data_IF_870838257767
#
_entry.id   IF_870838257767
#
_cell.length_a   1.000
_cell.length_b   1.000
_cell.length_c   1.000
_cell.angle_alpha   90.00
_cell.angle_beta   90.00
_cell.angle_gamma   90.00
#
_symmetry.space_group_name_H-M   'P 1'
#
loop_
_entity.id
_entity.type
_entity.pdbx_description
1 polymer ?
#
# COMPACT_ATOMS: atom_id res chain seq x y z
N UNK A 1 -62.73 25.17 -32.99
CA UNK A 1 -63.26 26.57 -33.26
C UNK A 1 -61.85 26.92 -33.99
N UNK A 2 -61.25 27.53 -35.50
CA UNK A 2 -60.36 28.27 -35.50
C UNK A 2 -59.16 28.52 -35.10
N UNK A 3 -58.06 27.93 -35.74
CA UNK A 3 -56.85 28.68 -36.07
C UNK A 3 -57.26 29.50 -37.84
N UNK A 4 -56.27 30.14 -38.02
CA UNK A 4 -54.81 30.21 -38.00
C UNK A 4 -54.51 32.07 -38.25
N UNK A 5 -52.95 32.40 -38.12
CA UNK A 5 -52.04 33.52 -38.75
C UNK A 5 -50.78 33.83 -38.28
N UNK A 6 -49.75 33.07 -38.99
CA UNK A 6 -48.56 33.69 -39.73
C UNK A 6 -48.18 34.87 -39.53
N UNK A 7 -46.60 34.87 -39.80
CA UNK A 7 -45.66 35.69 -39.57
C UNK A 7 -44.11 35.01 -39.66
N UNK A 8 -44.09 34.44 -41.22
CA UNK A 8 -42.06 34.90 -41.13
C UNK A 8 -41.64 35.68 -41.74
N UNK A 9 -40.59 35.49 -41.49
CA UNK A 9 -39.40 36.02 -42.95
C UNK A 9 -38.34 37.38 -41.40
N UNK A 10 -37.38 37.13 -41.53
CA UNK A 10 -35.75 37.38 -42.03
C UNK A 10 -34.66 36.56 -41.60
N UNK A 11 -33.80 35.89 -42.03
CA UNK A 11 -32.49 35.97 -42.07
C UNK A 11 -31.69 36.89 -42.05
N UNK A 12 -30.79 36.86 -41.04
CA UNK A 12 -29.48 37.34 -41.53
C UNK A 12 -28.52 36.84 -41.09
N UNK A 13 -27.05 36.08 -41.84
CA UNK A 13 -26.52 36.19 -41.16
C UNK A 13 -24.76 37.35 -41.33
N UNK A 14 -24.62 37.51 -40.35
CA UNK A 14 -22.59 37.66 -40.42
C UNK A 14 -22.04 37.96 -38.96
N UNK A 15 -21.08 37.26 -38.55
CA UNK A 15 -19.89 37.61 -38.44
C UNK A 15 -19.67 38.75 -37.62
N UNK A 16 -18.93 38.56 -36.24
CA UNK A 16 -17.58 38.87 -35.89
C UNK A 16 -17.70 38.67 -34.38
N UNK A 17 -16.27 38.10 -34.28
CA UNK A 17 -14.71 38.34 -33.42
C UNK A 17 -15.18 37.83 -31.99
N UNK A 18 -14.56 36.82 -31.75
CA UNK A 18 -13.82 36.49 -30.68
C UNK A 18 -13.30 37.20 -29.43
N UNK A 19 -13.61 36.95 -28.12
CA UNK A 19 -13.32 36.65 -27.42
C UNK A 19 -12.79 35.87 -26.38
N UNK A 20 -11.30 35.43 -26.56
CA UNK A 20 -10.89 34.24 -25.90
C UNK A 20 -10.35 34.78 -24.72
N UNK A 21 -11.41 33.79 -23.32
CA UNK A 21 -11.28 33.73 -21.83
C UNK A 21 -10.22 32.16 -21.79
N UNK A 22 -9.38 32.60 -22.26
CA UNK A 22 -8.08 31.65 -21.70
C UNK A 22 -8.34 30.23 -21.40
N UNK A 23 -8.20 29.15 -22.63
CA UNK A 23 -7.88 27.82 -22.62
C UNK A 23 -6.94 27.96 -21.32
N UNK A 24 -6.89 27.45 -20.31
CA UNK A 24 -5.86 26.59 -19.66
C UNK A 24 -4.52 25.76 -20.56
N UNK A 25 -3.84 26.39 -20.91
CA UNK A 25 -2.12 25.51 -21.40
C UNK A 25 -1.81 25.23 -20.30
N UNK A 26 -2.27 23.56 -20.30
CA UNK A 26 -1.16 22.85 -19.45
C UNK A 26 0.12 23.29 -19.92
N UNK A 27 1.39 23.93 -19.67
CA UNK A 27 2.04 24.16 -19.88
C UNK A 27 3.40 23.90 -18.85
N UNK A 28 4.29 22.57 -18.76
CA UNK A 28 5.35 22.73 -18.30
C UNK A 28 5.50 23.23 -17.10
N UNK A 29 4.72 23.21 -16.30
CA UNK A 29 4.77 24.01 -14.68
C UNK A 29 5.59 23.23 -13.68
N UNK A 30 5.68 21.91 -13.85
CA UNK A 30 5.81 21.03 -12.72
C UNK A 30 7.39 21.04 -12.25
N UNK A 31 8.26 21.13 -12.95
CA UNK A 31 10.04 20.87 -12.74
C UNK A 31 10.09 21.83 -12.48
N UNK A 32 9.99 23.33 -13.03
CA UNK A 32 10.85 24.45 -13.10
C UNK A 32 10.31 24.98 -11.42
N UNK A 33 8.84 24.84 -11.12
CA UNK A 33 8.08 25.17 -9.86
C UNK A 33 8.53 23.88 -8.68
N UNK A 34 9.03 22.87 -9.05
CA UNK A 34 9.40 22.01 -7.82
C UNK A 34 10.79 22.36 -7.65
N UNK A 35 11.82 22.73 -8.43
CA UNK A 35 13.80 22.92 -8.24
C UNK A 35 13.43 24.31 -7.51
N UNK A 36 12.71 24.97 -7.62
CA UNK A 36 12.87 26.40 -7.42
C UNK A 36 11.95 27.03 -5.55
N UNK A 37 10.78 26.00 -5.57
CA UNK A 37 10.49 25.90 -4.19
C UNK A 37 10.80 25.13 -2.98
N UNK A 38 11.75 24.03 -3.33
CA UNK A 38 12.40 23.16 -2.44
C UNK A 38 13.33 24.13 -1.00
N UNK A 39 13.71 24.69 -1.62
CA UNK A 39 14.80 25.77 -0.76
C UNK A 39 13.63 26.94 0.07
N UNK A 40 11.74 26.56 -0.22
CA UNK A 40 11.22 27.63 0.97
C UNK A 40 11.48 27.02 2.29
N UNK A 41 11.57 27.37 3.39
CA UNK A 41 11.20 26.63 4.87
C UNK A 41 10.37 26.20 5.21
N UNK A 42 9.12 26.48 4.49
CA UNK A 42 8.08 25.40 4.51
C UNK A 42 7.32 25.08 3.17
N UNK A 43 7.16 24.61 3.08
CA UNK A 43 6.32 23.68 1.47
C UNK A 43 4.77 23.03 1.44
N UNK A 44 4.32 23.15 0.72
CA UNK A 44 2.93 22.48 0.55
C UNK A 44 2.62 22.16 -0.97
N UNK A 45 2.43 20.22 -1.39
CA UNK A 45 2.48 19.92 -2.43
C UNK A 45 1.37 18.92 -2.40
N UNK A 46 0.79 18.74 -3.78
CA UNK A 46 -0.46 17.87 -3.86
C UNK A 46 0.07 17.35 -5.68
N UNK A 47 -0.22 15.70 -5.21
CA UNK A 47 0.14 15.03 -6.37
C UNK A 47 -1.38 15.25 -7.40
N UNK A 48 -1.39 14.98 -8.51
CA UNK A 48 -2.39 15.06 -9.85
C UNK A 48 -2.31 13.76 -10.03
N UNK A 49 -0.82 12.52 -10.24
CA UNK A 49 -0.96 11.68 -10.66
C UNK A 49 -1.52 10.62 -9.43
N UNK A 50 -2.19 9.64 -9.88
CA UNK A 50 -2.47 8.30 -9.00
C UNK A 50 -1.55 7.28 -9.43
N UNK A 51 -0.21 7.24 -9.46
CA UNK A 51 0.89 6.16 -9.93
C UNK A 51 1.34 6.27 -8.13
N UNK A 52 1.48 5.06 -7.80
CA UNK A 52 1.68 4.80 -6.03
C UNK A 52 3.66 4.72 -6.45
N UNK A 53 3.98 4.26 -7.55
CA UNK A 53 5.46 4.45 -7.80
C UNK A 53 5.99 6.14 -7.97
N UNK A 54 5.18 6.60 -8.41
CA UNK A 54 5.48 8.26 -8.71
C UNK A 54 5.46 9.09 -7.63
N UNK A 55 4.28 8.73 -6.66
CA UNK A 55 3.94 9.16 -5.55
C UNK A 55 5.15 8.76 -3.97
N UNK A 56 5.57 7.78 -4.57
CA UNK A 56 6.40 7.56 -3.40
C UNK A 56 7.84 7.67 -4.09
N UNK A 57 8.45 7.72 -4.66
CA UNK A 57 9.28 8.65 -5.47
C UNK A 57 9.66 9.90 -5.23
N UNK A 58 8.44 10.43 -5.66
CA UNK A 58 8.44 12.18 -5.18
C UNK A 58 8.77 11.90 -3.45
N UNK A 59 7.90 11.79 -2.73
CA UNK A 59 8.12 11.40 -1.57
C UNK A 59 9.38 11.18 -0.93
N UNK A 60 10.20 10.44 -1.85
CA UNK A 60 11.71 10.06 -1.42
C UNK A 60 12.45 10.87 -1.44
N UNK A 61 12.14 11.85 -3.15
CA UNK A 61 13.19 12.56 -3.20
C UNK A 61 12.92 14.24 -2.79
N UNK A 62 11.72 14.67 -1.76
CA UNK A 62 11.53 15.77 -0.67
C UNK A 62 12.32 15.39 0.01
N UNK A 63 12.09 14.00 0.50
CA UNK A 63 12.79 13.62 2.10
C UNK A 63 14.37 13.71 2.06
N UNK A 64 14.86 13.60 0.73
CA UNK A 64 16.46 13.42 0.27
C UNK A 64 16.87 14.91 -0.03
N UNK A 65 16.44 15.47 -0.52
CA UNK A 65 16.60 16.65 -1.19
C UNK A 65 16.36 17.96 -0.99
N UNK A 66 15.39 18.19 -0.05
CA UNK A 66 14.86 19.27 0.28
C UNK A 66 15.96 19.96 1.81
N UNK A 67 15.92 21.17 1.77
CA UNK A 67 16.71 21.72 3.31
C UNK A 67 16.41 20.96 4.40
N UNK A 68 17.34 20.84 5.30
CA UNK A 68 17.54 19.81 6.52
C UNK A 68 16.78 20.87 7.34
N UNK A 69 16.51 22.43 7.22
CA UNK A 69 15.44 22.78 8.28
C UNK A 69 14.29 22.97 7.56
N UNK A 70 13.73 22.50 6.65
CA UNK A 70 12.29 22.63 6.05
C UNK A 70 11.55 21.49 6.25
N UNK A 71 9.97 22.16 6.66
CA UNK A 71 9.03 21.23 6.66
C UNK A 71 8.31 21.12 5.29
N UNK A 72 7.60 20.32 4.92
CA UNK A 72 7.02 19.79 4.05
C UNK A 72 5.59 19.44 4.47
N UNK A 73 4.60 19.70 3.95
CA UNK A 73 3.63 18.39 3.81
C UNK A 73 3.09 18.15 2.22
N UNK A 74 3.00 17.43 1.57
CA UNK A 74 2.72 16.17 0.53
C UNK A 74 1.35 15.32 0.59
N UNK A 75 0.48 15.39 -0.16
CA UNK A 75 -0.52 15.02 0.01
C UNK A 75 -1.32 14.69 -1.31
N UNK A 76 -1.39 12.98 -1.43
CA UNK A 76 -1.54 12.46 -3.02
C UNK A 76 -2.32 11.32 -2.75
N UNK A 77 -3.03 10.78 -4.14
CA UNK A 77 -4.05 9.65 -3.99
C UNK A 77 -3.15 8.57 -4.84
N UNK A 78 -3.21 7.22 -4.83
CA UNK A 78 -3.06 6.47 -5.80
C UNK A 78 -4.53 5.76 -6.24
N UNK A 79 -4.01 4.33 -7.51
CA UNK A 79 -4.98 3.65 -7.92
C UNK A 79 -4.88 2.47 -6.80
N UNK A 80 -5.87 1.79 -7.36
CA UNK A 80 -6.04 0.64 -6.41
C UNK A 80 -4.05 -0.04 -6.71
N UNK A 81 -3.69 -0.41 -5.20
CA UNK A 81 -2.63 -0.88 -4.72
C UNK A 81 -2.41 -1.25 -3.27
N UNK A 82 -1.65 -2.43 -3.14
CA UNK A 82 -1.01 -2.61 -1.88
C UNK A 82 0.19 -2.17 -1.42
N UNK A 83 0.51 -1.17 -0.47
CA UNK A 83 1.57 -0.73 0.01
C UNK A 83 2.06 -1.73 0.93
N UNK A 84 2.89 -2.66 1.05
CA UNK A 84 3.95 -3.43 1.91
C UNK A 84 4.74 -2.50 2.94
N UNK A 85 5.13 -2.14 4.30
CA UNK A 85 6.83 -1.91 4.49
C UNK A 85 7.65 -2.78 4.17
N UNK A 86 8.97 -1.64 4.34
CA UNK A 86 10.33 -1.61 3.87
C UNK A 86 10.87 -3.34 4.35
N UNK A 87 10.36 -3.38 5.71
CA UNK A 87 11.00 -5.12 6.26
C UNK A 87 9.73 -6.00 6.45
N UNK A 88 8.87 -6.02 5.51
CA UNK A 88 8.03 -6.88 5.78
C UNK A 88 8.08 -8.30 4.63
N UNK A 89 7.41 -9.41 4.94
CA UNK A 89 7.34 -10.51 3.78
C UNK A 89 6.14 -10.48 3.04
N UNK A 90 6.07 -10.05 1.06
CA UNK A 90 4.60 -9.78 0.32
C UNK A 90 4.27 -11.09 0.82
N UNK A 91 5.09 -12.36 0.77
CA UNK A 91 3.86 -14.02 1.12
C UNK A 91 2.82 -13.92 2.21
N UNK A 92 3.72 -13.32 3.45
CA UNK A 92 3.16 -13.37 4.40
C UNK A 92 1.62 -12.17 4.48
N UNK A 93 1.82 -11.40 3.97
CA UNK A 93 0.85 -10.39 4.41
C UNK A 93 -0.05 -10.13 3.22
N UNK A 94 0.56 -10.78 2.11
CA UNK A 94 -0.73 -10.25 0.78
C UNK A 94 -0.94 -11.37 0.54
N UNK A 95 -2.32 -11.64 0.02
CA UNK A 95 -2.86 -12.76 -1.01
C UNK A 95 -2.19 -12.47 -3.01
N UNK A 96 -1.16 -12.62 -2.81
CA UNK A 96 -0.12 -12.62 -4.24
C UNK A 96 -0.95 -13.30 -4.99
N UNK A 97 -1.67 -14.53 -4.75
CA UNK A 97 -2.22 -15.29 -5.88
C UNK A 97 -3.24 -14.69 -6.35
N UNK A 98 -4.30 -13.76 -5.57
CA UNK A 98 -5.78 -12.90 -6.48
C UNK A 98 -4.70 -11.94 -7.13
N UNK A 99 -3.67 -11.51 -7.03
CA UNK A 99 -3.07 -10.31 -7.76
C UNK A 99 -2.47 -10.64 -8.79
N UNK A 100 -2.12 -11.83 -9.13
CA UNK A 100 -1.42 -12.58 -10.05
C UNK A 100 -2.72 -12.87 -11.32
N UNK A 101 -3.39 -13.51 -10.57
CA UNK A 101 -4.67 -13.58 -11.48
C UNK A 101 -5.42 -12.74 -12.36
N UNK A 102 -5.81 -11.31 -11.51
CA UNK A 102 -6.06 -9.84 -11.69
C UNK A 102 -5.37 -9.26 -12.44
N UNK A 103 -3.90 -9.13 -12.90
CA UNK A 103 -3.14 -8.86 -13.77
C UNK A 103 -3.32 -9.53 -15.27
N UNK A 104 -3.77 -10.92 -15.03
CA UNK A 104 -3.73 -11.52 -16.71
C UNK A 104 -5.27 -11.39 -17.39
N UNK A 105 -5.92 -11.40 -16.59
CA UNK A 105 -7.40 -11.52 -16.88
C UNK A 105 -8.71 -10.27 -16.86
N UNK A 106 -9.00 -10.12 -18.27
CA UNK A 106 -10.35 -9.33 -18.00
C UNK A 106 -11.20 -10.58 -17.71
N UNK A 107 -11.89 -9.91 -16.65
CA UNK A 107 -12.77 -10.36 -15.32
C UNK A 107 -13.28 -11.38 -15.62
N UNK A 108 -13.47 -12.53 -14.96
CA UNK A 108 -13.81 -13.68 -15.27
C UNK A 108 -15.07 -13.55 -14.71
N UNK A 109 -16.24 -13.83 -14.87
CA UNK A 109 -17.69 -13.91 -14.45
C UNK A 109 -17.46 -14.83 -13.18
N UNK A 110 -16.71 -15.51 -12.20
CA UNK A 110 -17.14 -16.30 -11.42
C UNK A 110 -17.51 -15.54 -9.81
N UNK A 111 -17.84 -14.29 -9.43
CA UNK A 111 -18.66 -14.39 -8.50
C UNK A 111 -17.38 -13.71 -7.43
N UNK A 112 -16.57 -13.62 -7.45
CA UNK A 112 -15.20 -12.87 -6.67
C UNK A 112 -14.85 -11.60 -7.48
N UNK A 113 -15.44 -10.93 -6.11
CA UNK A 113 -14.78 -9.14 -6.45
C UNK A 113 -13.04 -8.91 -6.66
N UNK A 114 -12.69 -9.09 -8.18
CA UNK A 114 -11.58 -8.94 -8.31
C UNK A 114 -11.38 -7.51 -8.43
N UNK A 115 -11.06 -6.26 -7.85
CA UNK A 115 -10.95 -5.07 -8.00
C UNK A 115 -10.84 -4.67 -9.48
N UNK A 116 -9.55 -5.47 -10.21
CA UNK A 116 -9.15 -5.17 -11.62
C UNK A 116 -7.67 -5.83 -11.11
N UNK A 117 -6.44 -4.62 -11.84
CA UNK A 117 -5.38 -4.64 -11.40
C UNK A 117 -4.75 -3.92 -10.07
N UNK A 118 -4.73 -4.60 -9.52
CA UNK A 118 -4.10 -3.92 -7.69
C UNK A 118 -2.59 -4.36 -7.57
N UNK A 119 -1.64 -2.97 -7.87
CA UNK A 119 -0.43 -3.13 -8.01
C UNK A 119 -0.16 -3.45 -6.48
N UNK A 120 1.22 -4.20 -6.39
CA UNK A 120 2.04 -4.24 -5.17
C UNK A 120 2.98 -3.20 -4.70
N UNK A 121 3.79 -2.64 -4.38
CA UNK A 121 4.51 -1.77 -3.62
C UNK A 121 4.99 -1.64 -2.31
N UNK A 122 6.60 -2.11 -2.42
CA UNK A 122 7.29 -1.82 -1.46
C UNK A 122 7.46 -0.42 -0.76
N UNK A 123 7.56 -0.25 -0.14
CA UNK A 123 7.89 1.65 0.44
C UNK A 123 8.78 1.83 1.27
N UNK A 124 9.54 2.99 1.33
CA UNK A 124 10.82 3.05 1.93
C UNK A 124 10.84 3.02 3.20
N UNK A 125 9.48 3.14 4.23
CA UNK A 125 9.36 3.69 5.67
C UNK A 125 9.01 2.12 6.09
N UNK A 126 9.09 2.26 7.54
CA UNK A 126 8.77 0.89 7.79
C UNK A 126 7.40 0.67 8.19
N UNK A 127 6.23 -0.13 9.33
CA UNK A 127 5.42 -0.44 9.17
C UNK A 127 4.58 -1.26 8.93
N UNK A 128 3.08 -2.12 8.92
CA UNK A 128 2.13 -2.93 8.32
C UNK A 128 1.98 -2.63 6.56
N UNK A 129 1.24 -3.04 6.54
CA UNK A 129 0.82 -3.35 5.00
C UNK A 129 -0.50 -2.84 4.74
N UNK A 130 -0.89 -1.60 3.69
CA UNK A 130 -2.11 -1.61 4.05
C UNK A 130 -2.44 -1.23 2.39
N UNK A 131 -4.10 -1.12 1.66
CA UNK A 131 -4.62 -0.95 0.72
C UNK A 131 -5.15 0.69 0.56
N UNK A 132 -4.57 0.99 -1.01
CA UNK A 132 -4.92 2.55 -1.23
C UNK A 132 -6.13 2.34 -2.78
N UNK A 133 -6.56 2.70 -2.63
CA UNK A 133 -7.24 3.59 -4.04
C UNK A 133 -7.58 4.97 -4.22
N UNK A 134 -8.76 5.53 -5.02
CA UNK A 134 -9.02 6.80 -5.15
C UNK A 134 -9.92 7.46 -3.96
N UNK A 135 -10.48 6.56 -2.97
CA UNK A 135 -11.00 6.84 -1.59
C UNK A 135 -10.45 6.70 -0.58
N UNK A 136 -9.03 6.85 -0.68
CA UNK A 136 -7.57 6.97 0.33
C UNK A 136 -6.61 8.16 0.07
N UNK A 137 -6.89 9.00 0.57
CA UNK A 137 -5.72 9.98 0.74
C UNK A 137 -4.67 9.78 1.57
N UNK A 138 -3.57 9.89 0.84
CA UNK A 138 -2.47 9.85 1.86
C UNK A 138 -2.35 11.12 2.18
N UNK A 139 -1.43 11.50 3.59
CA UNK A 139 -0.56 12.81 3.91
C UNK A 139 0.61 11.92 4.08
N UNK A 140 1.60 12.95 4.10
CA UNK A 140 3.25 13.16 4.31
C UNK A 140 3.76 14.58 4.56
N UNK A 141 4.33 14.42 6.37
CA UNK A 141 5.08 15.46 6.56
C UNK A 141 6.23 15.36 6.82
N UNK A 142 7.58 15.49 6.21
CA UNK A 142 8.72 15.99 6.21
C UNK A 142 9.20 17.08 6.85
N UNK A 143 10.06 16.79 8.17
CA UNK A 143 10.44 17.64 9.13
C UNK A 143 11.70 17.58 9.57
N UNK A 144 12.37 18.56 10.48
CA UNK A 144 13.57 18.28 10.86
C UNK A 144 13.50 17.18 12.28
N UNK A 145 14.60 16.50 12.37
CA UNK A 145 14.37 15.38 13.18
C UNK A 145 13.81 16.22 14.69
N UNK A 146 14.04 17.01 15.42
CA UNK A 146 13.95 18.17 16.30
C UNK A 146 12.95 17.99 16.53
N UNK A 147 12.24 18.51 15.40
CA UNK A 147 10.30 18.30 15.51
C UNK A 147 9.42 17.40 15.29
N UNK A 148 9.98 16.49 15.19
CA UNK A 148 9.04 15.12 14.63
C UNK A 148 8.49 14.55 16.06
N UNK A 149 7.71 14.26 16.24
CA UNK A 149 6.87 13.22 17.02
C UNK A 149 6.15 12.18 16.35
N UNK A 150 5.87 10.91 16.59
CA UNK A 150 5.00 9.95 16.35
C UNK A 150 3.27 10.88 16.37
N UNK A 151 2.89 11.37 17.49
CA UNK A 151 1.51 12.18 16.57
C UNK A 151 1.52 13.17 16.80
N UNK A 152 2.42 14.45 16.44
CA UNK A 152 2.19 15.75 15.94
C UNK A 152 1.25 15.99 14.72
N UNK A 153 1.33 15.21 13.35
CA UNK A 153 1.49 15.00 12.19
C UNK A 153 -0.22 14.15 12.24
N UNK A 154 -0.41 13.23 12.83
CA UNK A 154 -1.27 12.51 13.28
C UNK A 154 -2.39 13.61 14.10
N UNK A 155 -2.17 14.28 15.21
CA UNK A 155 -2.99 15.06 15.44
C UNK A 155 -3.49 16.21 14.68
N UNK A 156 -2.93 16.96 13.92
CA UNK A 156 -2.99 17.64 13.04
C UNK A 156 -4.17 17.24 12.13
N UNK A 157 -3.92 15.87 11.37
CA UNK A 157 -4.99 15.38 10.90
C UNK A 157 -6.15 15.36 11.72
N UNK A 158 -6.05 15.01 12.79
CA UNK A 158 -7.30 14.68 13.94
C UNK A 158 -7.82 16.06 13.70
N UNK A 159 -7.27 17.14 14.32
CA UNK A 159 -8.28 18.79 13.96
C UNK A 159 -8.53 18.57 12.82
N UNK A 160 -8.41 18.41 11.93
CA UNK A 160 -8.80 18.91 10.40
C UNK A 160 -10.17 18.35 10.54
N UNK A 161 -10.23 16.98 10.65
CA UNK A 161 -11.05 15.75 10.81
C UNK A 161 -12.06 16.10 11.90
N UNK A 162 -11.79 16.92 12.72
CA UNK A 162 -13.38 17.60 13.52
C UNK A 162 -13.72 18.63 13.06
N UNK A 163 -13.26 19.80 12.65
CA UNK A 163 -13.41 20.63 11.92
C UNK A 163 -14.24 20.32 10.63
N UNK A 164 -14.31 19.26 10.01
CA UNK A 164 -15.15 18.58 9.31
C UNK A 164 -16.36 17.82 9.68
N UNK A 165 -15.93 18.31 10.79
CA UNK A 165 -17.48 17.00 11.94
C UNK A 165 -17.53 15.84 12.23
N UNK A 166 -16.38 15.24 12.12
CA UNK A 166 -15.69 14.35 12.33
C UNK A 166 -15.54 13.40 14.23
N UNK A 167 -16.21 14.41 14.94
CA UNK A 167 -15.65 14.77 16.18
C UNK A 167 -15.56 13.37 16.98
N UNK A 168 -15.79 11.91 16.24
CA UNK A 168 -14.98 10.86 17.06
C UNK A 168 -13.85 10.53 16.82
N UNK A 169 -13.18 11.02 15.88
CA UNK A 169 -11.59 10.80 15.36
C UNK A 169 -10.80 11.11 16.95
N UNK A 170 -9.95 10.17 16.88
CA UNK A 170 -8.64 10.52 18.12
C UNK A 170 -7.35 9.90 17.47
N UNK A 171 -6.37 10.29 17.53
CA UNK A 171 -5.05 9.19 17.90
C UNK A 171 -5.54 8.57 18.80
N UNK A 172 -4.94 7.23 18.70
CA UNK A 172 -4.63 5.75 19.62
C UNK A 172 -2.99 5.46 20.14
N UNK A 173 -3.13 5.13 21.27
CA UNK A 173 -1.68 4.66 21.62
C UNK A 173 -0.43 4.28 20.54
N UNK A 174 -1.29 3.80 19.35
CA UNK A 174 -0.34 3.13 18.31
C UNK A 174 0.00 4.38 16.57
N UNK A 175 -0.65 5.49 17.32
CA UNK A 175 -0.06 6.71 16.69
C UNK A 175 -0.96 6.45 15.50
N UNK A 176 -2.10 5.59 15.38
CA UNK A 176 -2.99 5.58 14.02
C UNK A 176 -4.29 6.11 14.57
N UNK A 177 -4.98 7.03 13.53
CA UNK A 177 -6.20 7.56 13.89
C UNK A 177 -7.51 6.89 13.88
N UNK A 178 -8.37 6.57 14.95
CA UNK A 178 -9.47 6.13 14.79
C UNK A 178 -10.68 7.08 15.16
N UNK A 179 -11.82 6.18 15.04
CA UNK A 179 -13.28 6.42 15.55
C UNK A 179 -13.78 5.45 16.46
N UNK A 180 -13.55 6.76 17.29
CA UNK A 180 -14.46 5.49 18.71
C UNK A 180 -15.99 5.67 18.75
N UNK A 181 -16.63 4.94 18.97
CA UNK A 181 -17.66 4.33 19.13
C UNK A 181 -18.70 4.27 20.64
N UNK A 182 -19.98 4.00 20.16
CA UNK A 182 -20.83 4.37 21.48
C UNK A 182 -21.80 5.85 21.27
N UNK A 183 -22.23 6.18 22.12
CA UNK A 183 -22.93 7.19 22.80
C UNK A 183 -21.97 8.68 23.10
N UNK A 184 -23.00 9.65 22.67
CA UNK A 184 -21.55 10.60 23.55
C UNK A 184 -21.94 10.80 24.91
N UNK A 185 -20.88 10.88 25.76
CA UNK A 185 -21.48 10.54 26.77
C UNK A 185 -20.50 11.54 27.61
N UNK A 186 -20.77 12.60 28.43
CA UNK A 186 -19.16 13.50 29.17
C UNK A 186 -19.45 14.51 28.60
N UNK A 187 -17.74 15.25 28.81
CA UNK A 187 -17.54 16.68 28.53
C UNK A 187 -15.58 15.99 27.95
N UNK A 188 -15.41 16.75 27.19
CA UNK A 188 -14.06 15.79 26.78
C UNK A 188 -13.51 17.46 26.56
N UNK A 189 -12.32 17.75 26.36
CA UNK A 189 -11.77 18.97 26.47
C UNK A 189 -11.59 18.42 24.30
N UNK A 190 -12.15 19.74 23.83
CA UNK A 190 -11.96 19.76 22.36
C UNK A 190 -10.72 19.57 21.87
N UNK A 191 -9.54 19.95 22.58
CA UNK A 191 -8.25 20.27 22.40
C UNK A 191 -7.15 18.89 22.40
N UNK A 192 -8.18 18.35 22.72
CA UNK A 192 -7.56 16.49 23.47
C UNK A 192 -7.47 15.92 22.22
N UNK A 193 -6.90 15.67 21.51
CA UNK A 193 -6.68 14.80 19.97
C UNK A 193 -6.43 13.40 20.32
N UNK A 194 -6.52 12.75 21.70
CA UNK A 194 -6.17 11.54 22.09
C UNK A 194 -7.37 11.11 22.80
N UNK A 195 -8.60 12.06 23.28
CA UNK A 195 -9.77 11.53 23.61
C UNK A 195 -11.15 12.05 23.02
N UNK A 196 -12.02 11.57 23.06
CA UNK A 196 -13.54 11.70 22.57
C UNK A 196 -14.29 11.41 23.79
N UNK A 197 -15.63 12.11 23.61
CA UNK A 197 -16.77 11.76 24.49
C UNK A 197 -17.60 10.85 24.37
N UNK A 198 -17.17 9.90 23.42
CA UNK A 198 -18.18 9.02 22.89
C UNK A 198 -17.32 7.72 23.49
N UNK A 199 -17.97 7.08 24.14
CA UNK A 199 -17.96 5.60 24.98
C UNK A 199 -19.40 4.64 25.08
N UNK A 200 -18.97 3.23 25.10
CA UNK A 200 -19.83 2.87 24.72
C UNK A 200 -19.89 2.09 26.67
N UNK A 201 -20.95 2.10 27.08
CA UNK A 201 -21.38 1.63 28.14
C UNK A 201 -20.96 -0.24 28.90
N UNK A 202 -19.99 0.29 29.31
CA UNK A 202 -19.75 -1.69 30.12
C UNK A 202 -18.98 -2.57 29.37
N UNK A 203 -17.72 -2.02 29.15
CA UNK A 203 -16.44 -2.54 28.58
C UNK A 203 -16.55 -3.43 27.36
N UNK A 204 -17.63 -3.91 26.98
CA UNK A 204 -17.74 -4.56 25.97
C UNK A 204 -18.34 -4.12 24.83
N UNK A 205 -18.03 -2.85 24.35
CA UNK A 205 -18.68 -2.19 23.28
C UNK A 205 -17.61 -2.31 22.12
N UNK A 206 -18.31 -1.78 20.96
CA UNK A 206 -17.87 -2.03 19.74
C UNK A 206 -16.15 -1.53 19.54
N UNK A 207 -15.01 -1.96 19.32
CA UNK A 207 -13.67 -1.17 18.90
C UNK A 207 -13.66 -0.47 18.03
N UNK A 208 -12.60 0.45 18.43
CA UNK A 208 -12.61 1.89 17.62
C UNK A 208 -12.23 1.31 15.90
N UNK A 209 -12.94 2.03 15.28
CA UNK A 209 -12.45 1.62 14.08
C UNK A 209 -11.69 2.44 12.99
N UNK A 210 -10.52 2.06 12.41
CA UNK A 210 -9.28 2.71 12.36
C UNK A 210 -9.34 3.29 10.94
N UNK A 211 -8.81 4.52 10.66
CA UNK A 211 -9.18 4.97 9.47
C UNK A 211 -8.02 5.97 8.84
N UNK A 212 -7.27 5.95 9.46
CA UNK A 212 -5.55 5.88 9.31
C UNK A 212 -4.38 5.22 9.99
N UNK A 213 -4.12 4.88 8.92
CA UNK A 213 -2.27 4.22 9.52
C UNK A 213 -1.55 4.77 9.30
N UNK A 214 -0.54 5.13 10.21
CA UNK A 214 0.94 5.99 10.48
C UNK A 214 2.26 5.01 10.13
N UNK A 215 3.01 5.41 9.63
CA UNK A 215 4.29 5.06 8.89
C UNK A 215 5.60 6.14 9.02
N UNK A 216 6.74 6.11 9.26
CA UNK A 216 7.79 6.48 9.58
C UNK A 216 8.63 6.43 8.90
N UNK A 217 10.13 7.25 8.71
CA UNK A 217 11.28 6.94 8.09
C UNK A 217 12.40 7.91 8.46
N UNK A 218 13.10 7.78 9.65
CA UNK A 218 13.89 8.79 10.07
C UNK A 218 15.03 8.72 9.29
N UNK A 219 16.19 9.78 9.01
CA UNK A 219 17.16 9.89 8.48
C UNK A 219 18.32 11.01 9.29
N UNK A 220 19.31 11.13 8.90
CA UNK A 220 20.49 11.67 9.63
C UNK A 220 20.04 13.10 10.17
N UNK A 221 19.53 14.02 9.05
CA UNK A 221 18.63 15.19 9.08
C UNK A 221 17.45 15.98 8.71
N UNK A 222 17.12 14.64 8.45
CA UNK A 222 15.28 14.85 8.59
C UNK A 222 14.42 13.27 8.68
N UNK A 223 12.97 14.25 9.33
CA UNK A 223 12.38 12.76 9.31
C UNK A 223 10.72 12.93 8.68
N UNK A 224 10.65 11.57 8.08
CA UNK A 224 9.30 11.36 7.14
C UNK A 224 8.02 11.05 8.35
N UNK A 225 7.09 11.64 8.22
CA UNK A 225 5.40 10.81 8.86
C UNK A 225 4.59 10.58 7.65
N UNK A 226 4.10 9.73 6.99
CA UNK A 226 3.28 9.73 6.26
C UNK A 226 1.70 8.67 7.09
N UNK A 227 0.80 8.69 6.74
CA UNK A 227 -0.40 8.35 7.06
C UNK A 227 -1.14 8.05 5.97
N UNK A 228 -2.29 6.92 6.43
CA UNK A 228 -3.54 6.77 5.33
C UNK A 228 -4.50 7.65 5.69
N UNK A 229 -5.31 7.73 4.57
CA UNK A 229 -6.93 8.29 5.48
C UNK A 229 -8.02 7.93 4.61
N UNK A 230 -8.89 6.81 4.71
CA UNK A 230 -10.14 5.88 4.23
C UNK A 230 -10.85 7.27 4.36
N UNK A 231 -11.45 7.89 3.45
CA UNK A 231 -12.48 8.85 3.00
C UNK A 231 -13.50 8.10 2.35
N UNK A 232 -13.41 7.43 1.53
CA UNK A 232 -14.60 6.73 0.71
C UNK A 232 -14.08 5.62 -0.27
N UNK A 233 -13.52 4.83 -0.16
CA UNK A 233 -13.40 3.23 -0.75
C UNK A 233 -14.33 2.51 -0.72
N UNK A 234 -14.28 2.35 -2.04
CA UNK A 234 -15.68 2.15 -2.27
C UNK A 234 -15.04 -0.11 -2.36
N UNK A 235 -13.60 -0.23 -1.83
CA UNK A 235 -13.51 -1.71 -2.04
C UNK A 235 -12.97 -2.10 -0.85
N UNK A 236 -13.68 -1.48 0.52
CA UNK A 236 -13.51 -1.76 2.16
C UNK A 236 -13.74 -3.21 2.14
N UNK A 237 -15.15 -3.52 1.72
CA UNK A 237 -15.15 -5.03 1.74
C UNK A 237 -13.98 -6.31 1.37
N UNK A 238 -13.21 -5.98 0.04
CA UNK A 238 -12.75 -6.58 -0.40
C UNK A 238 -11.11 -6.48 -0.07
N UNK A 239 -10.83 -5.32 0.71
CA UNK A 239 -9.54 -5.27 1.26
C UNK A 239 -9.05 -6.68 2.31
N UNK A 240 -10.31 -6.96 3.06
CA UNK A 240 -9.26 -8.42 3.75
C UNK A 240 -9.01 -9.17 2.60
N UNK A 241 -9.66 -9.77 1.38
CA UNK A 241 -9.57 -10.86 0.79
C UNK A 241 -8.10 -10.77 0.16
N UNK A 242 -7.25 -9.37 -0.26
CA UNK A 242 -5.95 -8.97 -0.34
C UNK A 242 -5.00 -9.28 0.76
N UNK A 243 -5.33 -9.06 1.91
CA UNK A 243 -4.25 -8.90 3.52
C UNK A 243 -4.12 -10.54 3.72
N UNK A 244 -4.99 -10.88 3.50
CA UNK A 244 -4.93 -12.86 3.98
C UNK A 244 -4.09 -13.34 3.36
N UNK A 245 -2.59 -13.49 2.97
CA UNK A 245 -1.98 -14.74 2.39
C UNK A 245 -2.88 -15.39 3.08
N UNK A 246 -2.76 -16.55 1.91
CA UNK A 246 -2.81 -18.43 2.45
C UNK A 246 -1.84 -19.00 2.04
N UNK A 247 -0.74 -18.36 2.49
CA UNK A 247 0.95 -18.70 2.84
C UNK A 247 1.29 -18.58 3.80
N UNK A 248 0.11 -17.72 4.35
CA UNK A 248 0.83 -17.75 5.87
C UNK A 248 1.31 -18.88 7.06
N UNK A 249 0.16 -19.95 6.99
CA UNK A 249 0.44 -21.17 8.05
C UNK A 249 2.07 -22.34 7.51
N UNK A 250 2.27 -21.60 6.46
CA UNK A 250 3.39 -22.45 5.91
C UNK A 250 4.77 -21.73 6.02
N UNK A 251 4.78 -20.44 6.87
CA UNK A 251 5.53 -19.41 6.45
C UNK A 251 6.22 -19.42 8.11
N UNK A 252 7.83 -19.37 7.94
CA UNK A 252 8.36 -18.85 9.42
C UNK A 252 9.08 -17.83 8.95
N UNK A 253 8.39 -16.26 9.62
CA UNK A 253 9.29 -15.26 9.25
C UNK A 253 9.94 -14.33 10.43
N UNK A 254 11.48 -13.99 10.17
CA UNK A 254 11.95 -12.55 11.16
C UNK A 254 11.19 -11.64 10.12
N UNK A 255 10.23 -10.96 10.46
CA UNK A 255 9.69 -9.62 9.98
C UNK A 255 9.27 -9.14 10.76
N UNK A 256 8.78 -7.65 10.36
CA UNK A 256 7.81 -6.83 10.70
C UNK A 256 6.49 -7.21 10.58
N UNK A 257 5.54 -7.83 11.28
CA UNK A 257 3.86 -8.27 11.05
C UNK A 257 3.06 -7.57 10.72
N UNK A 258 1.89 -6.75 10.27
CA UNK A 258 0.81 -6.52 10.17
C UNK A 258 -0.08 -6.59 11.80
N UNK A 259 -0.58 -5.73 12.12
CA UNK A 259 -1.40 -5.58 13.04
C UNK A 259 -2.96 -5.11 12.63
N UNK A 260 -3.55 -6.03 12.42
CA UNK A 260 -5.36 -6.15 11.90
C UNK A 260 -6.17 -5.25 12.75
N UNK A 261 -6.56 -4.77 12.16
CA UNK A 261 -7.72 -3.60 12.67
C UNK A 261 -8.72 -3.58 12.11
N UNK A 262 -10.45 -3.10 12.47
CA UNK A 262 -11.57 -2.98 11.79
C UNK A 262 -11.22 -1.59 11.65
N UNK A 263 -11.49 -1.72 10.09
CA UNK A 263 -11.43 -0.26 9.14
C UNK A 263 -13.20 0.51 9.10
N UNK A 264 -13.03 1.55 8.60
CA UNK A 264 -13.85 2.50 8.50
C UNK A 264 -13.52 3.53 7.31
N UNK A 265 -14.77 3.62 6.48
CA UNK A 265 -14.95 5.00 5.88
C UNK A 265 -15.10 6.21 6.28
N UNK A 266 -14.89 7.43 6.20
CA UNK A 266 -15.33 8.33 6.97
C UNK A 266 -16.35 9.38 6.08
N UNK A 267 -16.68 9.00 4.95
CA UNK A 267 -17.37 9.54 4.01
C UNK A 267 -17.34 10.86 3.56
N UNK A 268 -16.16 11.69 4.09
CA UNK A 268 -15.37 12.99 3.30
C UNK A 268 -15.14 12.83 1.58
N UNK A 269 -14.67 14.38 1.10
CA UNK A 269 -14.69 14.49 -0.26
C UNK A 269 -12.98 14.36 -0.10
N UNK A 270 -11.78 14.00 -0.94
CA UNK A 270 -10.40 13.89 -0.86
C UNK A 270 -10.46 15.61 -0.93
N UNK A 271 -11.00 16.59 -1.42
CA UNK A 271 -10.81 17.71 -1.85
C UNK A 271 -11.11 18.64 -0.36
N UNK A 272 -12.56 18.57 -0.09
CA UNK A 272 -12.79 18.59 1.46
C UNK A 272 -11.65 18.49 2.49
N UNK A 273 -10.96 17.36 2.67
CA UNK A 273 -10.10 16.67 3.37
C UNK A 273 -9.13 17.19 3.11
N UNK A 274 -8.34 17.33 2.09
CA UNK A 274 -6.90 17.62 1.45
C UNK A 274 -6.68 19.12 2.03
N UNK A 275 -7.47 20.25 1.87
CA UNK A 275 -7.89 21.55 1.86
C UNK A 275 -8.20 21.72 3.43
N UNK A 276 -8.37 21.10 4.49
CA UNK A 276 -8.30 21.01 5.73
C UNK A 276 -7.17 20.69 6.42
N UNK A 277 -6.38 19.74 5.60
CA UNK A 277 -5.53 19.26 6.14
C UNK A 277 -4.62 20.55 6.18
N UNK A 278 -4.39 21.03 4.73
CA UNK A 278 -3.46 22.11 4.44
C UNK A 278 -3.83 23.54 5.19
N UNK A 279 -5.38 23.92 5.87
CA UNK A 279 -5.40 24.57 6.32
C UNK A 279 -4.40 24.70 7.85
N UNK A 280 -4.95 23.31 8.82
CA UNK A 280 -4.21 22.89 9.36
C UNK A 280 -2.75 22.98 9.57
N UNK A 281 -2.01 22.73 8.47
CA UNK A 281 -0.97 22.81 8.33
C UNK A 281 -0.03 24.48 8.18
N UNK A 282 -0.81 25.17 7.65
CA UNK A 282 -0.66 26.29 7.63
C UNK A 282 -0.83 26.87 8.88
N UNK A 283 -1.72 26.65 10.20
CA UNK A 283 -2.13 27.20 10.89
C UNK A 283 -0.80 26.83 12.15
N UNK A 284 0.14 25.86 11.92
CA UNK A 284 0.73 24.93 12.58
C UNK A 284 2.27 25.86 12.15
N UNK A 285 2.11 26.50 10.77
CA UNK A 285 3.87 27.32 10.49
C UNK A 285 3.14 28.76 10.30
N UNK A 286 2.40 29.33 10.52
CA UNK A 286 2.42 30.74 10.29
C UNK A 286 2.11 31.16 9.47
N UNK A 287 1.20 30.05 8.37
CA UNK A 287 1.28 30.46 6.92
C UNK A 287 1.95 29.89 6.05
N UNK A 288 1.20 29.32 5.25
CA UNK A 288 2.04 28.83 4.11
C UNK A 288 1.58 28.62 2.44
N UNK A 289 2.66 28.82 1.55
CA UNK A 289 2.38 28.98 0.15
C UNK A 289 1.15 27.96 -0.10
N UNK A 290 0.53 28.78 -0.97
CA UNK A 290 -0.57 28.08 -2.26
C UNK A 290 0.46 26.66 -2.12
N UNK A 291 -0.71 25.33 -2.07
CA UNK A 291 0.22 23.95 -2.73
C UNK A 291 0.37 24.04 -4.07
N UNK A 292 1.29 23.83 -4.26
CA UNK A 292 1.99 23.49 -6.04
C UNK A 292 1.57 22.06 -6.14
N UNK A 293 1.45 22.02 -7.84
CA UNK A 293 0.69 20.99 -7.94
C UNK A 293 1.65 20.26 -8.82
N UNK A 294 1.96 19.04 -8.58
CA UNK A 294 2.45 17.95 -9.24
C UNK A 294 2.31 16.71 -10.12
N UNK A 295 2.93 16.21 -11.12
CA UNK A 295 2.53 15.12 -11.87
C UNK A 295 3.64 14.43 -12.24
N UNK A 296 3.04 13.60 -13.75
CA UNK A 296 4.35 12.47 -14.21
C UNK A 296 5.47 14.15 -14.81
N UNK A 297 5.54 15.03 -15.04
CA UNK A 297 6.42 15.28 -15.32
C UNK A 297 7.66 15.45 -14.76
N UNK A 298 7.47 15.22 -13.18
CA UNK A 298 8.93 15.16 -12.44
C UNK A 298 9.30 14.45 -12.79
N UNK A 299 8.97 12.90 -13.51
CA UNK A 299 9.88 11.94 -14.06
C UNK A 299 10.70 12.32 -15.02
N UNK A 300 11.13 13.54 -15.45
CA UNK A 300 12.26 14.32 -16.08
C UNK A 300 13.24 14.62 -15.42
N UNK A 301 13.09 14.36 -14.09
CA UNK A 301 13.95 14.71 -12.61
C UNK A 301 15.23 13.28 -12.43
N UNK A 302 16.10 13.14 -12.81
CA UNK A 302 16.55 12.55 -12.89
C UNK A 302 16.54 11.18 -11.34
N UNK A 303 16.38 11.65 -10.18
CA UNK A 303 16.61 11.05 -9.14
C UNK A 303 15.48 10.55 -8.64
N UNK A 304 13.85 11.15 -9.64
CA UNK A 304 12.61 11.18 -9.21
C UNK A 304 12.73 9.59 -10.42
N UNK A 305 13.05 9.50 -11.54
CA UNK A 305 13.13 8.62 -12.74
C UNK A 305 13.94 7.70 -12.10
N UNK A 306 14.89 7.62 -10.78
CA UNK A 306 15.88 6.81 -10.48
C UNK A 306 14.64 5.75 -9.67
N UNK A 307 14.54 6.79 -8.62
CA UNK A 307 13.20 6.34 -7.30
C UNK A 307 12.48 5.43 -7.84
N UNK A 308 11.51 6.00 -9.13
CA UNK A 308 10.60 5.15 -9.90
C UNK A 308 10.67 3.89 -10.54
N UNK A 309 11.98 4.05 -11.13
CA UNK A 309 12.27 2.77 -11.11
C UNK A 309 12.61 1.39 -10.61
N UNK A 310 13.36 1.68 -9.84
CA UNK A 310 13.83 1.48 -8.52
C UNK A 310 12.62 0.18 -7.81
N UNK A 311 11.16 1.24 -7.49
CA UNK A 311 10.83 0.86 -6.84
C UNK A 311 9.55 -0.33 -7.92
N UNK A 312 9.78 0.07 -8.41
CA UNK A 312 8.88 -1.29 -10.08
C UNK A 312 9.97 -2.52 -10.01
N UNK A 313 11.48 -2.46 -9.84
CA UNK A 313 12.40 -3.12 -9.98
C UNK A 313 11.47 -4.34 -8.50
N UNK A 314 11.21 -5.87 -9.45
CA UNK A 314 11.52 -7.13 -8.96
C UNK A 314 12.47 -7.34 -7.68
N UNK A 315 13.64 -6.60 -7.45
CA UNK A 315 14.35 -7.11 -6.61
C UNK A 315 14.08 -6.08 -5.16
N UNK A 316 13.61 -4.80 -5.53
CA UNK A 316 13.27 -3.98 -4.41
C UNK A 316 12.13 -4.74 -3.98
N UNK A 317 11.06 -4.80 -4.41
CA UNK A 317 9.54 -5.71 -4.05
C UNK A 317 9.83 -7.16 -3.22
N UNK A 318 10.63 -8.10 -3.94
CA UNK A 318 10.93 -9.09 -3.26
C UNK A 318 12.04 -9.66 -2.61
N UNK A 319 13.75 -8.91 -3.37
CA UNK A 319 14.64 -9.92 -2.92
C UNK A 319 15.02 -8.88 -1.20
N UNK A 320 14.13 -7.43 -1.14
CA UNK A 320 14.09 -7.30 0.00
C UNK A 320 13.93 -7.85 1.40
N UNK A 321 12.75 -8.93 1.43
CA UNK A 321 12.16 -9.49 2.22
C UNK A 321 12.96 -10.15 3.09
N UNK A 322 13.38 -10.16 4.56
CA UNK A 322 14.00 -10.61 5.62
C UNK A 322 14.17 -12.22 5.53
N UNK A 323 14.98 -12.81 5.93
CA UNK A 323 14.93 -14.09 5.81
C UNK A 323 13.55 -14.68 6.65
N UNK A 324 13.04 -15.98 5.83
CA UNK A 324 12.02 -16.80 6.47
C UNK A 324 12.71 -18.21 5.90
N UNK A 325 11.58 -19.17 6.22
CA UNK A 325 11.55 -20.39 6.25
C UNK A 325 9.68 -21.10 5.56
N UNK A 326 9.98 -21.34 4.40
CA UNK A 326 8.91 -21.72 3.86
C UNK A 326 8.71 -23.67 4.16
N UNK A 327 7.99 -23.99 4.85
CA UNK A 327 7.52 -25.28 5.02
C UNK A 327 6.25 -25.90 4.15
N UNK A 328 7.02 -27.66 3.54
CA UNK A 328 5.65 -27.86 2.80
C UNK A 328 4.52 -28.66 3.58
N UNK A 329 4.80 -28.37 5.24
CA UNK A 329 3.25 -29.06 6.23
C UNK A 329 3.36 -27.57 7.23
N UNK A 330 2.17 -27.38 7.29
CA UNK A 330 1.71 -26.16 8.42
C UNK A 330 2.44 -26.87 9.69
N UNK A 331 3.70 -26.09 10.07
CA UNK A 331 4.25 -26.14 11.51
C UNK A 331 3.25 -25.88 12.13
N UNK A 332 2.58 -27.65 13.02
CA UNK A 332 1.33 -27.75 13.93
C UNK A 332 1.99 -26.45 15.59
N UNK A 333 1.72 -25.32 15.53
CA UNK A 333 2.08 -25.22 17.25
C UNK A 333 0.87 -25.85 18.08
N UNK A 334 -0.22 -26.60 17.63
CA UNK A 334 -0.91 -27.25 18.11
C UNK A 334 -0.39 -28.98 18.42
N UNK A 335 -0.26 -29.14 20.13
CA UNK A 335 0.05 -30.47 20.40
C UNK A 335 0.22 -31.74 19.89
N UNK A 336 1.94 -32.41 19.81
CA UNK A 336 2.32 -33.10 18.85
C UNK A 336 1.52 -34.54 19.44
N UNK A 337 0.71 -34.70 19.81
CA UNK A 337 -0.30 -36.06 20.15
C UNK A 337 -1.99 -35.51 20.01
N UNK A 338 -1.87 -34.46 19.42
CA UNK A 338 -2.88 -34.49 18.69
C UNK A 338 -3.67 -35.17 17.22
N UNK A 339 -4.82 -36.37 17.27
CA UNK A 339 -5.28 -37.40 16.17
C UNK A 339 -5.12 -36.47 15.21
N UNK A 340 -4.55 -36.43 14.52
CA UNK A 340 -4.28 -36.54 12.47
C UNK A 340 -5.69 -36.99 12.01
N UNK A 341 -7.01 -37.21 12.18
CA UNK A 341 -8.28 -37.23 11.61
C UNK A 341 -7.77 -36.23 10.55
N UNK A 342 -8.15 -36.77 8.77
CA UNK A 342 -8.64 -36.08 8.14
C UNK A 342 -8.68 -34.39 7.68
N UNK A 343 -7.13 -33.93 8.22
CA UNK A 343 -7.30 -32.64 7.71
C UNK A 343 -7.74 -32.73 5.88
N UNK A 344 -8.22 -32.03 5.74
CA UNK A 344 -8.55 -31.25 4.12
C UNK A 344 -7.11 -30.64 3.79
N UNK A 345 -6.44 -31.34 2.74
CA UNK A 345 -5.28 -30.47 2.60
C UNK A 345 -5.55 -28.66 2.34
N UNK A 346 -5.16 -27.57 3.21
CA UNK A 346 -5.20 -26.59 3.50
C UNK A 346 -4.37 -25.28 2.64
N UNK A 347 -3.31 -26.40 1.59
CA UNK A 347 -2.35 -26.08 0.43
C UNK A 347 -3.45 -24.81 -0.13
N UNK A 348 -2.73 -23.88 -0.27
CA UNK A 348 -2.82 -23.10 -1.85
C UNK A 348 -2.73 -23.31 -3.03
N UNK A 349 -2.08 -24.31 -2.90
CA UNK A 349 -1.86 -24.98 -3.93
C UNK A 349 -2.15 -27.08 -3.90
N UNK A 350 -3.09 -27.41 -3.31
CA UNK A 350 -3.70 -29.17 -3.01
C UNK A 350 -2.67 -29.69 -4.07
N UNK A 351 -3.13 -30.00 -5.54
CA UNK A 351 -2.52 -30.62 -6.41
C UNK A 351 -1.06 -30.12 -6.91
N UNK A 352 -0.40 -29.58 -6.46
CA UNK A 352 1.03 -29.63 -6.17
C UNK A 352 1.86 -30.07 -4.83
N UNK A 353 1.04 -30.44 -3.90
CA UNK A 353 1.13 -30.41 -2.28
C UNK A 353 2.16 -31.30 -2.00
N UNK A 354 3.68 -31.44 -1.53
CA UNK A 354 4.59 -32.41 -1.29
C UNK A 354 4.01 -33.03 -0.71
N UNK A 355 4.29 -34.66 -0.36
CA UNK A 355 3.65 -36.04 0.21
C UNK A 355 4.98 -35.59 1.87
N UNK A 356 6.27 -35.55 1.57
CA UNK A 356 7.01 -35.28 2.25
C UNK A 356 7.37 -34.16 2.76
N UNK A 357 7.61 -34.59 4.11
CA UNK A 357 8.12 -32.95 4.48
C UNK A 357 9.12 -32.17 4.37
N UNK A 358 9.30 -30.65 3.52
CA UNK A 358 10.11 -30.36 2.88
C UNK A 358 10.41 -28.65 3.45
N UNK A 359 11.24 -28.47 3.79
CA UNK A 359 11.91 -26.91 4.48
C UNK A 359 12.48 -26.08 3.10
N UNK A 360 12.62 -24.95 3.07
CA UNK A 360 13.17 -24.04 2.46
C UNK A 360 13.58 -22.68 3.13
N UNK A 361 14.72 -22.28 3.66
CA UNK A 361 15.23 -21.90 4.09
C UNK A 361 15.22 -20.45 2.84
N UNK A 362 15.27 -19.27 3.07
CA UNK A 362 15.10 -18.01 1.69
C UNK A 362 15.63 -16.76 1.97
N UNK A 363 16.55 -16.33 1.46
CA UNK A 363 17.08 -14.94 1.73
C UNK A 363 17.16 -14.10 0.76
N UNK A 364 16.95 -12.62 0.66
CA UNK A 364 17.07 -11.76 -0.64
C UNK A 364 17.01 -12.42 -1.57
N UNK A 365 15.65 -12.98 -1.47
CA UNK A 365 15.11 -13.50 -2.82
C UNK A 365 15.67 -14.91 -2.91
N UNK A 366 16.51 -15.64 -2.73
CA UNK A 366 17.14 -16.82 -3.08
C UNK A 366 17.30 -17.76 -2.15
N UNK A 367 16.82 -18.94 -2.63
CA UNK A 367 16.73 -20.54 -1.72
C UNK A 367 18.47 -20.49 -0.91
N UNK A 368 18.53 -20.16 0.50
CA UNK A 368 19.32 -20.70 0.64
C UNK A 368 19.70 -22.37 1.10
N UNK A 369 19.27 -22.84 2.08
CA UNK A 369 19.08 -24.04 2.16
C UNK A 369 17.67 -24.56 2.09
N UNK A 370 17.62 -26.07 1.80
CA UNK A 370 17.09 -27.00 1.21
C UNK A 370 16.86 -28.13 2.44
N UNK A 371 15.78 -28.57 3.36
CA UNK A 371 15.84 -29.70 4.38
C UNK A 371 14.32 -30.59 4.75
N UNK A 372 14.69 -31.49 5.26
CA UNK A 372 13.97 -32.43 5.16
C UNK A 372 14.08 -33.06 6.12
N UNK A 373 13.43 -33.68 7.36
CA UNK A 373 13.27 -34.65 7.84
C UNK A 373 13.09 -36.18 7.99
N UNK A 374 12.63 -36.34 6.50
CA UNK A 374 11.81 -37.95 5.64
C UNK A 374 12.64 -38.40 4.64
N UNK A 375 13.73 -37.52 4.20
CA UNK A 375 14.22 -37.59 2.72
C UNK A 375 15.86 -38.47 3.24
N UNK A 376 16.21 -38.99 2.75
CA UNK A 376 17.88 -39.57 2.57
C UNK A 376 18.47 -38.52 1.80
N UNK A 377 19.66 -39.21 2.09
CA UNK A 377 20.97 -38.22 1.84
C UNK A 377 21.06 -37.58 0.31
N UNK A 378 20.96 -38.83 -0.40
CA UNK A 378 20.87 -38.75 -1.68
C UNK A 378 20.04 -38.01 -2.65
N UNK A 379 18.35 -38.10 -1.83
CA UNK A 379 17.15 -37.06 -2.43
C UNK A 379 18.02 -35.48 -2.01
N UNK A 380 18.27 -35.34 -0.91
CA UNK A 380 18.79 -34.21 -0.39
C UNK A 380 19.27 -33.26 -1.43
N UNK A 381 20.61 -33.91 -1.60
CA UNK A 381 21.43 -33.81 -2.89
C UNK A 381 20.73 -33.21 -4.73
N UNK A 382 20.15 -34.44 -4.44
CA UNK A 382 19.39 -33.55 -6.02
C UNK A 382 18.59 -32.60 -5.42
N UNK A 383 17.73 -32.49 -4.35
CA UNK A 383 17.11 -30.97 -3.95
C UNK A 383 18.20 -29.82 -3.83
N UNK A 384 19.09 -29.84 -3.69
CA UNK A 384 19.93 -29.21 -3.52
C UNK A 384 20.17 -28.31 -5.01
N UNK A 385 20.48 -29.12 -5.53
CA UNK A 385 20.25 -27.91 -6.62
C UNK A 385 19.32 -26.80 -7.20
N UNK A 386 18.32 -26.68 -5.93
CA UNK A 386 17.77 -25.26 -6.10
C UNK A 386 18.18 -24.24 -5.06
N UNK A 387 19.45 -24.82 -4.46
CA UNK A 387 19.92 -23.47 -3.99
C UNK A 387 20.29 -22.32 -4.49
N UNK A 388 20.72 -20.77 -4.18
CA UNK A 388 21.00 -20.19 -5.19
C UNK A 388 20.12 -19.83 -6.19
N UNK A 389 18.69 -21.02 -6.29
CA UNK A 389 17.98 -20.37 -7.57
C UNK A 389 16.82 -19.23 -6.61
N UNK A 390 16.65 -18.15 -7.77
CA UNK A 390 15.97 -17.02 -7.54
C UNK A 390 14.34 -17.22 -7.12
N UNK A 391 13.77 -16.92 -5.98
CA UNK A 391 12.37 -17.18 -6.07
C UNK A 391 11.49 -16.39 -7.93
N UNK A 392 12.34 -15.49 -7.93
CA UNK A 392 11.64 -14.77 -9.63
C UNK A 392 11.94 -15.99 -10.40
N UNK A 393 13.02 -16.80 -10.61
CA UNK A 393 13.12 -17.79 -11.85
C UNK A 393 12.75 -18.81 -11.69
N UNK A 394 11.68 -19.03 -10.23
CA UNK A 394 11.29 -20.16 -10.48
C UNK A 394 10.36 -20.90 -11.62
N UNK A 395 9.39 -20.12 -12.06
CA UNK A 395 8.64 -20.46 -12.77
C UNK A 395 9.91 -20.72 -14.47
N UNK A 396 10.59 -19.94 -15.02
CA UNK A 396 11.15 -20.26 -15.83
C UNK A 396 12.32 -21.81 -15.71
N UNK A 397 12.47 -21.94 -14.21
CA UNK A 397 13.54 -22.96 -14.14
C UNK A 397 12.49 -24.16 -14.22
N UNK A 398 11.04 -24.03 -13.96
CA UNK A 398 9.89 -25.42 -14.23
C UNK A 398 9.87 -25.51 -15.76
N UNK A 399 9.82 -24.25 -16.43
CA UNK A 399 9.99 -24.55 -17.59
C UNK A 399 11.03 -25.27 -18.27
N UNK A 400 12.02 -25.32 -17.61
CA UNK A 400 13.50 -25.64 -18.97
C UNK A 400 13.40 -27.06 -17.97
N UNK A 401 13.20 -27.69 -16.78
CA UNK A 401 12.91 -28.70 -16.63
C UNK A 401 11.86 -29.52 -16.86
N UNK A 402 10.56 -29.05 -17.92
CA UNK A 402 9.91 -29.99 -18.93
C UNK A 402 10.59 -30.84 -19.66
N UNK A 403 11.68 -30.26 -20.29
CA UNK A 403 12.21 -30.78 -21.46
C UNK A 403 13.19 -31.27 -20.88
N UNK A 404 13.50 -32.20 -19.49
CA UNK A 404 14.79 -32.58 -19.01
C UNK A 404 13.83 -33.92 -19.06
N UNK A 405 14.43 -35.18 -19.31
CA UNK A 405 13.91 -36.58 -19.24
C UNK A 405 14.64 -37.09 -18.01
N UNK A 406 15.61 -36.80 -17.71
CA UNK A 406 16.56 -37.33 -16.66
C UNK A 406 16.13 -37.53 -14.71
N UNK A 407 16.31 -38.26 -14.05
CA UNK A 407 15.47 -38.38 -12.79
C UNK A 407 15.95 -37.92 -11.64
N UNK A 408 16.83 -37.16 -11.90
CA UNK A 408 16.92 -35.36 -11.10
C UNK A 408 16.05 -34.61 -11.52
N UNK A 409 15.77 -34.29 -12.87
CA UNK A 409 15.20 -33.20 -13.00
C UNK A 409 13.32 -33.67 -12.80
N UNK A 410 13.09 -34.89 -13.15
CA UNK A 410 11.82 -35.58 -12.57
C UNK A 410 11.57 -35.60 -11.05
N UNK A 411 12.46 -35.58 -10.27
CA UNK A 411 12.16 -35.27 -8.74
C UNK A 411 12.40 -33.79 -8.37
N UNK A 412 13.26 -32.90 -9.16
CA UNK A 412 13.29 -31.16 -8.77
C UNK A 412 11.94 -30.93 -9.21
N UNK A 413 11.25 -31.09 -10.55
CA UNK A 413 10.59 -30.37 -11.16
C UNK A 413 9.10 -30.09 -9.91
N UNK A 414 8.37 -30.79 -9.41
CA UNK A 414 7.32 -31.12 -8.67
C UNK A 414 7.58 -30.48 -7.51
N UNK A 415 8.98 -30.17 -6.81
CA UNK A 415 8.70 -29.18 -5.88
C UNK A 415 9.13 -27.92 -6.17
N UNK A 416 10.15 -27.87 -7.39
CA UNK A 416 10.02 -26.29 -7.92
C UNK A 416 8.91 -25.56 -8.56
N UNK A 417 7.64 -26.71 -8.82
CA UNK A 417 6.66 -26.09 -9.27
C UNK A 417 5.56 -25.80 -8.00
N UNK A 418 5.66 -26.45 -7.03
CA UNK A 418 4.95 -26.46 -5.73
C UNK A 418 5.49 -24.55 -5.29
N UNK A 419 6.90 -24.65 -4.89
CA UNK A 419 7.30 -23.54 -4.54
C UNK A 419 6.81 -22.19 -5.70
N UNK A 420 6.99 -22.25 -6.74
CA UNK A 420 6.28 -21.23 -7.61
C UNK A 420 4.96 -20.74 -7.29
N UNK A 421 4.22 -21.93 -6.98
CA UNK A 421 2.70 -21.64 -6.85
C UNK A 421 2.80 -21.30 -5.27
N UNK A 422 3.42 -21.29 -4.30
CA UNK A 422 3.29 -20.78 -2.94
C UNK A 422 3.66 -19.85 -2.82
N UNK A 423 4.96 -19.07 -3.69
CA UNK A 423 5.60 -18.04 -3.66
C UNK A 423 5.50 -17.32 -4.73
N UNK A 424 4.02 -17.26 -5.33
CA UNK A 424 3.95 -16.88 -6.49
C UNK A 424 4.29 -15.36 -6.66
N UNK A 425 4.87 -14.76 -8.21
CA UNK A 425 5.41 -13.36 -8.34
C UNK A 425 4.28 -12.51 -8.84
N UNK A 426 4.45 -11.02 -9.18
CA UNK A 426 3.20 -10.36 -9.53
C UNK A 426 4.62 -9.42 -10.53
N UNK A 427 4.67 -9.13 -11.22
CA UNK A 427 5.06 -8.08 -12.08
C UNK A 427 4.76 -7.15 -12.43
N UNK A 428 5.38 -5.95 -12.69
CA UNK A 428 5.15 -4.72 -12.10
C UNK A 428 4.94 -3.90 -13.76
#
# INVERSE_FOLDING_TARGET
MIAPSRGIVKLQQASHKLLASGGRRSGHRGIASLAQTICDPIQSYVSDSNDPYLNLSIEHYLLQKSPPDSTILFLYTNRPCIVIGRNQNPWLEVNLGILKAGSSTTAKEDGQPVIGNVDLVRRRSGGGTVFHDEGNVNWSVICPPTDFTRDKHAEMVVRALRKLGIDRARVNERHDIVLDQGNRNGRSDPQDTHRTPYTVDDGAGPRPLKVSGSAYKLTRNRALHHGTCLLRSPNLQAIPQYLHSPAKPYLKARGVESVSSPIANIGLSNQAFQKQVQDEFARMHSGVPAAIAVDESLLSTPEISKGYDELRALDWTYSQTPQFTLFSHPETDEDPHAPVHDHLDTSPVPWLHPKIPINFKVQHGAILDVGSSKMSNQELEVLSTLKDQRIQELEKLTDELEGEEDDNSKAVRPIANWLGAMLPIVHV
#
